data_IF_210544242526
#
_entry.id   IF_210544242526
#
_cell.length_a   1.000
_cell.length_b   1.000
_cell.length_c   1.000
_cell.angle_alpha   90.00
_cell.angle_beta   90.00
_cell.angle_gamma   90.00
#
_symmetry.space_group_name_H-M   'P 1'
#
loop_
_entity.id
_entity.type
_entity.pdbx_description
1 polymer ?
#
# COMPACT_ATOMS: atom_id res chain seq x y z
N UNK A 1 -63.14 42.02 -32.08
CA UNK A 1 -62.01 41.96 -31.11
C UNK A 1 -62.31 40.91 -30.48
N UNK A 2 -61.15 39.71 -30.89
CA UNK A 2 -60.88 38.63 -30.44
C UNK A 2 -59.86 38.51 -29.38
N UNK A 3 -59.59 38.08 -28.31
CA UNK A 3 -58.32 37.62 -27.08
C UNK A 3 -58.50 36.33 -27.41
N UNK A 4 -56.92 35.67 -27.49
CA UNK A 4 -56.56 34.59 -27.80
C UNK A 4 -55.98 34.57 -26.21
N UNK A 5 -56.36 33.85 -25.27
CA UNK A 5 -55.50 33.10 -24.04
C UNK A 5 -54.85 32.32 -24.61
N UNK A 6 -53.45 32.14 -24.57
CA UNK A 6 -53.07 30.86 -24.47
C UNK A 6 -51.27 31.41 -23.46
N UNK A 7 -52.02 31.12 -21.90
CA UNK A 7 -51.22 30.95 -20.79
C UNK A 7 -51.05 29.41 -20.52
N UNK A 8 -50.27 28.82 -21.28
CA UNK A 8 -50.00 27.16 -21.15
C UNK A 8 -49.07 27.20 -19.81
N UNK A 9 -49.30 26.87 -18.75
CA UNK A 9 -48.81 26.51 -17.64
C UNK A 9 -47.54 25.46 -18.29
N UNK A 10 -46.43 26.14 -17.32
CA UNK A 10 -45.19 25.49 -17.74
C UNK A 10 -44.61 24.22 -16.37
N UNK A 11 -45.97 23.91 -15.46
CA UNK A 11 -45.61 23.22 -14.62
C UNK A 11 -46.24 21.69 -14.58
N UNK A 12 -46.13 21.42 -15.84
CA UNK A 12 -46.62 19.32 -15.77
C UNK A 12 -45.75 19.02 -16.32
N UNK A 13 -44.26 18.93 -15.87
CA UNK A 13 -43.45 17.78 -16.09
C UNK A 13 -43.51 16.98 -15.17
N UNK A 14 -44.03 15.37 -15.36
CA UNK A 14 -43.80 14.69 -14.59
C UNK A 14 -42.88 14.65 -13.90
N UNK A 15 -42.54 14.64 -12.79
CA UNK A 15 -41.54 14.15 -12.13
C UNK A 15 -42.03 12.67 -11.87
N UNK A 16 -41.06 11.77 -12.41
CA UNK A 16 -41.49 10.32 -12.61
C UNK A 16 -41.00 10.28 -11.45
N UNK A 17 -41.87 9.69 -10.25
CA UNK A 17 -41.70 9.12 -9.41
C UNK A 17 -41.33 8.11 -9.52
N UNK A 18 -39.60 8.07 -9.14
CA UNK A 18 -39.08 6.83 -9.21
C UNK A 18 -39.38 5.96 -7.75
N UNK A 19 -40.59 4.61 -8.07
CA UNK A 19 -40.98 3.92 -7.10
C UNK A 19 -40.48 2.59 -7.46
N UNK A 20 -39.94 2.01 -7.60
CA UNK A 20 -38.90 0.74 -7.42
C UNK A 20 -37.79 0.76 -6.72
N UNK A 21 -38.01 0.53 -4.99
CA UNK A 21 -36.06 0.38 -4.54
C UNK A 21 -35.65 -0.58 -5.32
N UNK A 22 -34.90 -0.45 -6.57
CA UNK A 22 -34.01 -1.37 -7.14
C UNK A 22 -33.19 -1.95 -6.26
N UNK A 23 -33.11 -3.32 -5.53
CA UNK A 23 -32.21 -3.59 -4.57
C UNK A 23 -30.75 -3.68 -5.54
N UNK A 24 -29.75 -2.50 -5.15
CA UNK A 24 -28.76 -2.94 -5.69
C UNK A 24 -27.91 -3.39 -4.86
N UNK A 25 -26.63 -4.56 -5.03
CA UNK A 25 -25.82 -5.02 -4.73
C UNK A 25 -24.56 -4.41 -4.77
N UNK A 26 -23.85 -4.15 -3.74
CA UNK A 26 -22.55 -3.35 -3.34
C UNK A 26 -21.85 -4.12 -2.93
N UNK A 27 -20.55 -4.67 -3.47
CA UNK A 27 -19.47 -5.25 -3.01
C UNK A 27 -18.66 -4.35 -2.35
N UNK A 28 -17.93 -4.52 -1.06
CA UNK A 28 -16.98 -3.20 -0.83
C UNK A 28 -16.09 -4.86 0.49
N UNK A 29 -14.90 -4.88 -0.08
CA UNK A 29 -13.93 -5.93 0.81
C UNK A 29 -14.07 -5.30 2.54
N UNK A 30 -14.14 -5.64 3.54
CA UNK A 30 -13.91 -5.29 4.70
C UNK A 30 -12.57 -5.73 5.55
N UNK A 31 -11.45 -5.45 4.60
CA UNK A 31 -9.80 -5.49 4.72
C UNK A 31 -8.75 -5.58 3.90
N UNK A 32 -7.76 -5.81 3.87
CA UNK A 32 -6.68 -5.90 2.45
C UNK A 32 -6.38 -7.22 2.52
N UNK A 33 -6.68 -8.92 3.30
CA UNK A 33 -6.81 -9.69 2.76
C UNK A 33 -8.01 -10.29 2.04
N UNK A 34 -9.42 -9.32 2.20
CA UNK A 34 -10.33 -10.02 1.16
C UNK A 34 -10.42 -9.60 0.31
N UNK A 35 -9.29 -8.19 -0.13
CA UNK A 35 -9.69 -7.96 -1.60
C UNK A 35 -9.05 -8.64 -3.00
N UNK A 36 -9.81 -8.61 -3.45
CA UNK A 36 -8.79 -9.00 -5.00
C UNK A 36 -7.75 -8.35 -5.48
N UNK A 37 -7.02 -8.69 -6.13
CA UNK A 37 -5.57 -8.23 -6.71
C UNK A 37 -6.71 -6.73 -7.63
N UNK A 38 -7.84 -7.29 -8.36
CA UNK A 38 -8.38 -5.95 -8.63
C UNK A 38 -8.67 -4.80 -7.90
N UNK A 39 -9.54 -4.96 -6.66
CA UNK A 39 -9.87 -4.16 -6.04
C UNK A 39 -8.19 -3.16 -5.33
N UNK A 40 -7.68 -3.93 -5.17
CA UNK A 40 -6.66 -3.59 -4.02
C UNK A 40 -5.84 -2.43 -5.56
N UNK A 41 -5.19 -3.14 -6.82
CA UNK A 41 -5.05 -1.86 -8.03
C UNK A 41 -6.11 -0.94 -7.75
N UNK A 42 -7.58 -0.92 -7.70
CA UNK A 42 -8.46 0.45 -7.70
C UNK A 42 -8.16 0.96 -6.74
N UNK A 43 -7.54 0.22 -5.01
CA UNK A 43 -7.50 1.42 -3.96
C UNK A 43 -5.86 2.06 -4.23
N UNK A 44 -5.06 1.40 -4.99
CA UNK A 44 -3.59 1.75 -4.89
C UNK A 44 -3.69 3.43 -6.09
N UNK A 45 -4.52 2.91 -7.26
CA UNK A 45 -5.07 4.04 -8.26
C UNK A 45 -6.09 5.36 -7.35
N UNK A 46 -7.02 5.09 -6.38
CA UNK A 46 -7.19 6.31 -6.08
C UNK A 46 -6.48 6.92 -5.14
N UNK A 47 -5.44 6.22 -4.61
CA UNK A 47 -4.34 7.10 -3.84
C UNK A 47 -3.44 7.43 -4.56
N UNK A 48 -2.70 6.98 -5.33
CA UNK A 48 -2.07 7.97 -6.51
C UNK A 48 -2.83 8.86 -7.06
N UNK A 49 -3.89 8.81 -7.63
CA UNK A 49 -5.02 9.84 -7.96
C UNK A 49 -4.62 11.06 -7.04
N UNK A 50 -5.05 10.43 -5.66
CA UNK A 50 -5.39 11.79 -4.74
C UNK A 50 -4.05 12.50 -4.34
N UNK A 51 -2.62 11.85 -4.62
CA UNK A 51 -1.80 12.24 -4.14
C UNK A 51 -1.12 13.03 -5.68
N UNK A 52 -1.62 13.18 -6.90
CA UNK A 52 -1.16 13.40 -7.76
C UNK A 52 -1.89 15.09 -8.15
N UNK A 53 -3.23 14.91 -7.50
CA UNK A 53 -4.24 15.93 -7.10
C UNK A 53 -4.20 17.06 -6.17
N UNK A 54 -3.69 16.15 -4.77
CA UNK A 54 -3.36 16.73 -3.63
C UNK A 54 -2.36 18.22 -4.07
N UNK A 55 -2.83 19.28 -3.59
CA UNK A 55 -1.71 20.86 -3.91
C UNK A 55 -1.89 21.82 -2.14
N UNK A 56 -1.44 22.83 -2.12
CA UNK A 56 -1.65 23.40 -1.10
C UNK A 56 -2.93 23.95 -0.32
N UNK A 57 -3.64 23.97 -1.62
CA UNK A 57 -5.15 24.54 -1.43
C UNK A 57 -6.28 23.22 -1.27
N UNK A 58 -5.35 22.00 -1.62
CA UNK A 58 -6.35 21.01 -1.78
C UNK A 58 -5.65 19.91 -0.98
N UNK A 59 -5.25 19.72 0.08
CA UNK A 59 -4.44 18.68 1.19
C UNK A 59 -4.77 17.35 0.68
N UNK A 60 -4.11 16.40 0.38
CA UNK A 60 -4.36 14.81 0.41
C UNK A 60 -5.44 14.54 1.32
N UNK A 61 -6.88 13.60 1.16
CA UNK A 61 -8.22 13.44 1.93
C UNK A 61 -7.74 11.83 1.75
N UNK A 62 -7.98 11.34 2.89
CA UNK A 62 -8.33 9.55 3.10
C UNK A 62 -9.88 9.45 2.33
N UNK A 63 -10.81 10.74 2.86
CA UNK A 63 -12.27 10.37 2.43
C UNK A 63 -12.39 10.53 0.56
N UNK A 64 -11.65 11.38 0.03
CA UNK A 64 -11.71 11.14 -1.31
C UNK A 64 -11.14 10.13 -1.95
N UNK A 65 -10.18 9.10 -1.36
CA UNK A 65 -9.70 7.75 -1.67
C UNK A 65 -10.31 6.90 -1.41
N UNK A 66 -11.27 6.86 -0.62
CA UNK A 66 -12.20 5.45 -0.02
C UNK A 66 -13.45 6.33 -1.02
N UNK A 67 -13.75 7.00 -1.20
CA UNK A 67 -14.91 7.35 -2.14
C UNK A 67 -14.64 6.97 -3.35
N UNK A 68 -13.34 7.48 -3.88
CA UNK A 68 -13.23 6.64 -5.12
C UNK A 68 -12.78 5.48 -5.40
N UNK A 69 -12.28 4.58 -4.65
CA UNK A 69 -12.29 3.14 -4.26
C UNK A 69 -13.47 2.50 -4.03
N UNK A 70 -14.59 3.19 -3.24
CA UNK A 70 -15.89 2.88 -3.70
C UNK A 70 -16.30 3.01 -4.70
N UNK A 71 -16.27 4.06 -6.12
CA UNK A 71 -16.77 3.80 -7.06
C UNK A 71 -16.50 2.83 -8.19
N UNK A 72 -14.78 3.13 -7.82
CA UNK A 72 -13.93 2.03 -9.15
C UNK A 72 -14.44 0.67 -8.61
N UNK A 73 -14.02 -0.29 -7.39
CA UNK A 73 -14.29 -1.32 -6.78
C UNK A 73 -15.91 -2.09 -7.25
N UNK A 74 -16.95 -0.97 -6.79
CA UNK A 74 -17.97 -1.34 -7.57
C UNK A 74 -18.64 -0.71 -9.25
N UNK A 75 -17.85 -0.60 -9.98
CA UNK A 75 -17.67 -0.33 -11.67
C UNK A 75 -18.70 1.06 -11.88
N UNK A 76 -19.03 1.43 -10.92
CA UNK A 76 -19.57 2.71 -10.71
C UNK A 76 -19.11 3.89 -11.29
N UNK A 77 -19.67 4.57 -12.48
CA UNK A 77 -19.41 5.88 -13.30
C UNK A 77 -20.01 7.12 -12.85
N UNK A 78 -19.67 8.08 -12.14
CA UNK A 78 -20.86 9.41 -11.51
C UNK A 78 -20.88 9.89 -12.81
N UNK A 79 -22.17 10.22 -13.29
CA UNK A 79 -22.90 11.03 -14.58
C UNK A 79 -23.09 12.73 -14.61
N UNK A 80 -23.30 12.82 -13.10
CA UNK A 80 -23.45 13.76 -12.78
C UNK A 80 -23.54 14.06 -11.12
N UNK A 81 -23.07 15.46 -10.31
CA UNK A 81 -23.59 15.73 -9.25
C UNK A 81 -24.64 16.22 -8.72
N UNK A 82 -26.02 15.61 -7.97
CA UNK A 82 -27.02 16.07 -7.28
C UNK A 82 -27.07 17.16 -6.44
N UNK A 83 -27.56 17.37 -5.98
CA UNK A 83 -28.21 17.90 -4.44
C UNK A 83 -28.26 17.04 -3.33
N UNK A 84 -28.58 15.76 -3.29
CA UNK A 84 -28.61 14.67 -2.58
C UNK A 84 -27.79 13.76 -2.38
N UNK A 85 -27.04 13.86 -4.30
CA UNK A 85 -26.28 12.58 -4.27
C UNK A 85 -25.52 12.66 -5.65
N UNK A 86 -25.41 11.61 -5.83
CA UNK A 86 -24.33 11.27 -7.27
C UNK A 86 -25.54 10.40 -8.43
N UNK A 87 -25.76 11.02 -9.48
CA UNK A 87 -26.41 10.24 -10.70
C UNK A 87 -25.12 9.35 -11.41
N UNK A 88 -25.33 8.11 -11.16
CA UNK A 88 -24.23 6.94 -11.16
C UNK A 88 -25.04 5.99 -12.64
N UNK A 89 -24.38 4.92 -12.73
CA UNK A 89 -24.42 4.02 -13.77
C UNK A 89 -23.22 3.28 -13.51
N UNK A 90 -23.85 1.82 -13.72
CA UNK A 90 -22.27 0.57 -13.76
C UNK A 90 -22.03 0.71 -14.88
N UNK A 91 -20.57 0.95 -15.15
CA UNK A 91 -19.68 0.31 -16.48
C UNK A 91 -19.65 -1.02 -16.64
N UNK A 92 -21.04 -1.37 -17.49
CA UNK A 92 -20.80 -3.23 -17.64
C UNK A 92 -19.05 -3.46 -18.52
N UNK A 93 -19.01 -4.77 -17.75
CA UNK A 93 -17.65 -5.57 -18.30
C UNK A 93 -17.58 -5.12 -20.07
N UNK A 94 -16.40 -5.00 -20.29
CA UNK A 94 -16.02 -4.97 -22.11
C UNK A 94 -16.61 -6.21 -22.74
N UNK A 95 -17.86 -6.64 -23.05
CA UNK A 95 -18.33 -7.54 -24.01
C UNK A 95 -17.59 -7.44 -24.97
N UNK A 96 -17.75 -8.56 -25.93
CA UNK A 96 -16.51 -8.62 -27.11
C UNK A 96 -17.93 -7.44 -27.90
N UNK A 97 -16.85 -7.36 -28.60
CA UNK A 97 -17.42 -5.56 -29.76
C UNK A 97 -18.69 -5.80 -30.57
N UNK A 98 -19.08 -7.05 -30.96
CA UNK A 98 -20.24 -7.29 -31.40
C UNK A 98 -21.73 -7.09 -30.29
N UNK A 99 -21.39 -6.93 -29.13
CA UNK A 99 -21.95 -7.35 -28.47
C UNK A 99 -22.80 -5.79 -28.07
N UNK A 100 -23.74 -5.22 -28.41
CA UNK A 100 -24.70 -4.21 -28.16
C UNK A 100 -24.69 -3.93 -26.60
N UNK A 101 -23.61 -3.05 -26.08
CA UNK A 101 -24.32 -2.67 -24.41
C UNK A 101 -25.45 -2.62 -24.43
N UNK A 102 -26.09 -3.09 -23.55
CA UNK A 102 -27.22 -2.98 -22.66
C UNK A 102 -26.88 -1.64 -22.00
N UNK A 103 -27.09 -0.18 -22.47
CA UNK A 103 -27.66 1.03 -21.55
C UNK A 103 -28.25 0.43 -20.07
N UNK A 104 -26.96 0.47 -19.56
CA UNK A 104 -28.02 0.40 -18.11
C UNK A 104 -28.34 1.62 -17.36
N UNK A 105 -29.71 1.62 -16.97
CA UNK A 105 -30.15 2.97 -16.66
C UNK A 105 -29.65 3.72 -15.33
N UNK A 106 -29.54 4.88 -15.81
CA UNK A 106 -28.90 5.57 -14.33
C UNK A 106 -29.95 5.10 -12.69
N UNK A 107 -29.09 5.51 -11.75
CA UNK A 107 -29.66 5.76 -10.58
C UNK A 107 -29.31 6.59 -9.61
N UNK A 108 -29.77 7.38 -8.81
CA UNK A 108 -29.58 8.17 -8.04
C UNK A 108 -28.71 7.23 -6.95
N UNK A 109 -27.61 7.30 -6.48
CA UNK A 109 -26.75 7.19 -5.16
C UNK A 109 -26.87 7.97 -4.28
N UNK A 110 -27.55 7.94 -2.99
CA UNK A 110 -27.57 9.27 -2.01
C UNK A 110 -25.89 9.51 -1.54
N UNK A 111 -25.88 11.02 -1.09
CA UNK A 111 -24.63 11.15 -0.06
C UNK A 111 -24.28 10.35 1.32
N UNK A 112 -25.71 10.15 1.82
CA UNK A 112 -25.90 9.44 2.97
C UNK A 112 -25.58 7.76 2.94
N UNK A 113 -26.07 7.34 1.66
CA UNK A 113 -25.95 6.05 1.45
C UNK A 113 -24.00 5.98 1.12
N UNK A 114 -23.45 6.36 0.67
CA UNK A 114 -22.21 6.62 0.34
C UNK A 114 -21.15 6.35 1.73
N UNK A 115 -21.57 7.92 2.15
CA UNK A 115 -20.81 7.37 3.62
C UNK A 115 -20.98 6.77 4.47
N UNK A 116 -22.26 6.63 4.54
CA UNK A 116 -22.84 4.91 5.73
C UNK A 116 -21.76 3.52 4.59
N UNK A 117 -21.90 3.24 3.90
CA UNK A 117 -20.99 2.39 2.99
C UNK A 117 -19.59 2.70 3.33
N UNK A 118 -19.13 3.75 3.09
CA UNK A 118 -17.85 3.83 3.12
C UNK A 118 -16.87 3.97 4.72
N UNK A 119 -17.75 4.37 5.74
CA UNK A 119 -17.59 4.24 7.06
C UNK A 119 -17.78 2.82 8.00
N UNK A 120 -18.57 1.95 7.16
CA UNK A 120 -19.06 0.95 7.44
C UNK A 120 -17.85 -0.43 6.73
N UNK A 121 -17.32 -0.12 5.25
CA UNK A 121 -16.47 -1.35 5.16
C UNK A 121 -15.47 -0.89 4.69
N UNK A 122 -14.74 0.35 4.35
CA UNK A 122 -13.92 1.37 4.03
C UNK A 122 -12.77 1.63 4.87
N UNK A 123 -13.42 1.73 6.31
CA UNK A 123 -13.04 2.32 7.49
C UNK A 123 -11.22 2.19 7.61
N UNK A 124 -10.97 0.51 7.11
CA UNK A 124 -9.87 0.08 7.16
C UNK A 124 -8.77 0.72 6.58
N UNK A 125 -8.71 1.18 5.36
CA UNK A 125 -7.96 1.76 4.52
C UNK A 125 -7.03 2.95 5.12
N UNK A 126 -7.02 3.49 5.90
CA UNK A 126 -6.23 4.65 6.53
C UNK A 126 -6.20 4.27 8.68
N UNK A 127 -6.99 2.64 8.57
CA UNK A 127 -6.74 2.30 9.77
C UNK A 127 -5.69 1.61 10.37
N UNK A 128 -4.41 2.17 11.06
CA UNK A 128 -2.72 1.62 11.39
C UNK A 128 -3.18 0.44 11.73
N UNK A 129 -4.28 0.23 12.53
CA UNK A 129 -4.37 -0.74 13.14
C UNK A 129 -5.03 -2.19 12.29
N UNK A 130 -5.80 -2.08 10.88
CA UNK A 130 -6.28 -3.39 10.41
C UNK A 130 -4.67 -3.75 10.53
N UNK A 131 -5.54 -5.00 9.68
CA UNK A 131 -4.88 -6.29 9.57
C UNK A 131 -4.19 -6.06 8.51
N UNK A 132 -2.61 -6.09 8.25
CA UNK A 132 -1.72 -5.84 7.48
C UNK A 132 -2.28 -6.58 5.60
N UNK A 133 -2.01 -6.73 4.64
CA UNK A 133 -2.02 -7.33 3.33
C UNK A 133 -0.99 -8.42 3.32
N UNK A 134 -1.18 -9.11 3.67
CA UNK A 134 -0.06 -10.51 4.08
C UNK A 134 -0.49 -11.85 2.51
N UNK A 135 -1.37 -11.56 1.95
CA UNK A 135 -1.33 -12.27 0.79
C UNK A 135 -0.76 -11.50 -0.41
N UNK A 136 0.39 -12.49 -1.02
CA UNK A 136 1.10 -11.83 -1.97
C UNK A 136 0.08 -11.65 -3.10
N UNK A 137 0.77 -10.33 -3.50
CA UNK A 137 -0.29 -9.40 -4.77
C UNK A 137 -0.18 -10.10 -6.23
N UNK A 138 1.16 -10.41 -6.26
CA UNK A 138 1.88 -11.18 -7.92
C UNK A 138 2.40 -12.16 -7.62
N UNK A 139 2.24 -13.51 -8.88
CA UNK A 139 3.17 -14.17 -8.69
C UNK A 139 4.70 -13.52 -9.40
N UNK A 140 5.71 -13.93 -9.21
CA UNK A 140 6.01 -15.30 -8.48
C UNK A 140 6.17 -14.88 -6.67
N UNK A 141 5.65 -14.07 -6.78
CA UNK A 141 5.99 -13.27 -4.97
C UNK A 141 5.56 -14.46 -3.81
N UNK A 142 6.14 -15.09 -2.82
CA UNK A 142 5.72 -16.20 -2.03
C UNK A 142 5.04 -15.67 -0.53
N UNK A 143 4.44 -16.07 0.17
CA UNK A 143 3.42 -15.82 1.42
C UNK A 143 4.97 -15.54 2.44
N UNK A 144 5.08 -14.75 3.26
CA UNK A 144 6.13 -14.41 3.80
C UNK A 144 7.48 -14.90 3.73
N UNK A 145 7.66 -13.99 2.21
CA UNK A 145 9.19 -14.27 0.90
C UNK A 145 9.52 -15.30 1.26
N UNK A 146 8.75 -16.73 1.78
CA UNK A 146 9.34 -18.27 2.07
C UNK A 146 9.82 -18.66 0.43
N UNK A 147 11.23 -18.96 0.83
CA UNK A 147 12.26 -19.59 -0.28
C UNK A 147 13.56 -18.96 -0.37
N UNK A 148 13.10 -17.36 0.37
CA UNK A 148 14.44 -16.23 0.27
C UNK A 148 15.50 -16.81 1.21
N UNK A 149 16.77 -16.31 0.53
CA UNK A 149 17.64 -16.50 1.47
C UNK A 149 18.03 -15.17 1.83
N UNK A 150 19.27 -15.23 2.93
CA UNK A 150 19.34 -14.12 3.82
C UNK A 150 19.66 -13.03 2.57
N UNK A 151 20.34 -12.97 2.11
CA UNK A 151 21.03 -11.80 0.73
C UNK A 151 20.29 -11.40 0.24
N UNK A 152 19.13 -12.09 -0.47
CA UNK A 152 18.03 -11.34 -1.07
C UNK A 152 17.26 -10.47 -0.41
N UNK A 153 17.25 -10.79 1.01
CA UNK A 153 15.72 -10.25 2.02
C UNK A 153 16.78 -8.74 2.55
N UNK A 154 17.56 -9.09 2.51
CA UNK A 154 19.04 -8.08 2.69
C UNK A 154 19.00 -7.01 2.06
N UNK A 155 19.20 -7.56 0.51
CA UNK A 155 19.43 -6.86 -0.72
C UNK A 155 18.07 -6.23 -0.70
N UNK A 156 16.75 -5.85 -0.60
CA UNK A 156 15.53 -5.89 -0.79
C UNK A 156 15.03 -5.02 0.24
N UNK A 157 15.76 -4.70 1.66
CA UNK A 157 15.57 -4.46 2.35
C UNK A 157 16.47 -2.66 1.90
N UNK A 158 17.49 -2.67 1.75
CA UNK A 158 18.78 -1.79 1.60
C UNK A 158 17.99 -1.18 0.22
N UNK A 159 17.66 -1.40 -0.96
CA UNK A 159 17.05 -0.90 -1.69
C UNK A 159 15.73 -0.25 -1.59
N UNK A 160 14.90 -0.70 -0.72
CA UNK A 160 13.54 -0.12 -0.13
C UNK A 160 14.27 1.08 0.57
N UNK A 161 15.55 1.27 1.68
CA UNK A 161 15.57 2.01 2.72
C UNK A 161 16.17 3.34 1.23
N UNK A 162 16.99 2.93 -0.12
CA UNK A 162 17.30 3.96 -0.53
C UNK A 162 15.87 4.27 -1.21
N UNK A 163 14.62 3.72 -1.56
CA UNK A 163 13.82 4.24 -2.64
C UNK A 163 13.02 5.17 -1.30
N UNK A 164 12.45 4.83 -0.51
CA UNK A 164 11.99 5.91 0.45
C UNK A 164 12.68 6.80 0.81
N UNK A 165 14.04 6.87 1.33
CA UNK A 165 14.77 8.16 1.26
C UNK A 165 14.96 9.02 0.35
N UNK A 166 15.18 8.53 -0.96
CA UNK A 166 15.29 9.33 -2.92
C UNK A 166 13.55 9.95 -2.65
N UNK A 167 12.41 9.06 -2.58
CA UNK A 167 11.11 9.49 -2.65
C UNK A 167 10.76 10.72 -1.35
N UNK A 168 11.33 10.63 -0.60
CA UNK A 168 10.78 11.41 0.65
C UNK A 168 11.54 13.22 0.74
N UNK A 169 13.23 12.71 -0.24
CA UNK A 169 14.01 13.73 -0.85
C UNK A 169 13.19 14.83 -1.74
N UNK A 170 12.52 13.69 -3.00
CA UNK A 170 11.41 14.50 -3.91
C UNK A 170 10.26 15.26 -3.65
N UNK A 171 9.72 14.59 -2.85
CA UNK A 171 8.85 15.46 -1.69
C UNK A 171 9.06 17.12 -1.35
N UNK A 172 10.23 17.19 -1.11
CA UNK A 172 11.01 18.72 -1.08
C UNK A 172 11.63 19.59 -1.87
N UNK A 173 12.36 18.60 -2.72
CA UNK A 173 12.90 19.46 -3.87
C UNK A 173 11.91 19.87 -4.98
N UNK A 174 12.04 21.09 -5.07
CA UNK A 174 11.11 22.05 -6.49
C UNK A 174 11.86 20.74 -7.57
N UNK A 175 11.01 20.85 -8.70
CA UNK A 175 10.83 20.17 -9.85
C UNK A 175 12.25 20.55 -10.93
N UNK A 176 12.25 22.16 -10.76
CA UNK A 176 13.50 22.65 -11.15
C UNK A 176 14.85 22.80 -10.88
N UNK A 177 14.79 21.87 -9.77
CA UNK A 177 16.39 22.20 -8.72
C UNK A 177 17.22 20.93 -9.26
N UNK A 178 18.14 21.48 -9.97
CA UNK A 178 19.44 20.89 -10.73
C UNK A 178 19.64 19.32 -10.34
N UNK A 179 19.61 18.66 -8.86
CA UNK A 179 19.44 17.52 -8.49
C UNK A 179 18.67 16.87 -8.52
N UNK A 180 17.09 16.95 -9.01
CA UNK A 180 15.74 16.44 -9.02
C UNK A 180 15.91 15.10 -10.10
N UNK A 181 16.53 15.58 -11.06
CA UNK A 181 16.53 14.54 -12.03
C UNK A 181 17.41 13.34 -11.63
N UNK A 182 18.15 13.69 -11.08
CA UNK A 182 19.03 12.39 -10.35
C UNK A 182 18.76 11.69 -9.08
N UNK A 183 18.37 12.69 -8.25
CA UNK A 183 17.60 11.93 -7.30
C UNK A 183 16.25 11.27 -7.70
N UNK A 184 15.87 11.61 -8.72
CA UNK A 184 14.34 10.48 -9.49
C UNK A 184 15.03 9.30 -9.85
N UNK A 185 16.10 9.50 -10.64
CA UNK A 185 16.75 8.28 -11.35
C UNK A 185 17.58 7.11 -9.88
N UNK A 186 17.56 7.79 -8.86
CA UNK A 186 17.97 6.93 -8.21
C UNK A 186 17.11 5.85 -7.52
N UNK A 187 15.60 7.00 -7.17
CA UNK A 187 14.74 6.51 -6.77
C UNK A 187 14.13 5.31 -7.85
N UNK A 188 14.07 5.40 -9.22
CA UNK A 188 13.65 4.21 -9.79
C UNK A 188 14.28 3.75 -9.98
N UNK A 189 15.79 3.45 -10.44
CA UNK A 189 16.92 2.41 -9.91
C UNK A 189 16.89 1.92 -8.77
N UNK A 190 16.51 2.41 -7.51
CA UNK A 190 16.36 1.34 -6.46
C UNK A 190 14.88 0.11 -6.49
N UNK A 191 13.46 1.13 -6.91
CA UNK A 191 12.19 0.30 -7.56
C UNK A 191 12.93 -0.79 -8.23
N UNK A 192 13.48 -0.51 -9.16
CA UNK A 192 13.93 -1.69 -10.10
C UNK A 192 14.81 -2.73 -9.57
N UNK A 193 15.34 -2.17 -9.10
CA UNK A 193 16.59 -3.57 -8.13
C UNK A 193 15.94 -4.25 -6.97
N UNK A 194 14.80 -3.47 -6.21
CA UNK A 194 13.88 -3.84 -5.62
C UNK A 194 13.62 -5.21 -6.42
N UNK A 195 12.49 -4.87 -7.04
CA UNK A 195 11.63 -5.93 -8.56
C UNK A 195 12.28 -6.98 -9.10
N UNK A 196 13.56 -6.69 -9.21
CA UNK A 196 14.54 -8.02 -10.02
C UNK A 196 14.68 -9.03 -9.03
N UNK A 197 14.89 -8.84 -7.44
CA UNK A 197 15.05 -9.70 -6.57
C UNK A 197 13.73 -9.83 -6.02
N UNK A 198 12.68 -9.28 -5.98
CA UNK A 198 11.15 -9.70 -5.53
C UNK A 198 11.14 -10.92 -6.69
N UNK A 199 11.01 -10.24 -7.77
CA UNK A 199 10.01 -11.02 -8.93
C UNK A 199 11.32 -12.29 -9.30
N UNK A 200 12.32 -12.38 -8.91
CA UNK A 200 13.40 -13.25 -9.46
C UNK A 200 13.51 -13.00 -11.06
N UNK A 201 13.90 -11.93 -11.52
CA UNK A 201 13.77 -11.61 -13.08
C UNK A 201 14.09 -10.33 -13.08
N UNK A 202 15.17 -10.66 -14.02
CA UNK A 202 16.03 -9.38 -14.60
C UNK A 202 14.86 -8.47 -15.67
N UNK A 203 14.95 -7.26 -15.11
CA UNK A 203 13.76 -6.42 -16.13
C UNK A 203 12.66 -5.96 -15.60
N UNK A 204 12.18 -6.98 -14.45
CA UNK A 204 10.78 -6.80 -14.08
C UNK A 204 10.06 -6.05 -13.38
N UNK A 205 10.23 -4.37 -13.51
CA UNK A 205 10.08 -3.27 -13.47
C UNK A 205 9.28 -3.09 -14.68
N UNK A 206 9.78 -3.21 -16.16
CA UNK A 206 8.79 -2.93 -17.07
C UNK A 206 7.35 -3.96 -17.07
N UNK A 207 6.90 -4.68 -16.48
CA UNK A 207 5.73 -5.69 -16.45
C UNK A 207 4.86 -4.97 -15.03
N UNK A 208 5.58 -4.07 -14.28
CA UNK A 208 5.10 -3.76 -12.95
C UNK A 208 4.92 -1.81 -12.96
N UNK A 209 3.41 -1.64 -12.99
CA UNK A 209 3.15 -0.12 -13.17
C UNK A 209 3.38 0.61 -12.10
N UNK A 210 2.98 2.04 -11.94
CA UNK A 210 2.81 2.56 -10.73
C UNK A 210 1.93 1.93 -10.08
N UNK A 211 0.61 1.85 -10.33
CA UNK A 211 -0.37 1.41 -9.67
C UNK A 211 -0.31 -0.38 -8.98
N UNK A 212 0.35 -1.11 -9.76
CA UNK A 212 1.11 -2.41 -9.35
C UNK A 212 2.04 -2.06 -8.23
N UNK A 213 2.81 -1.40 -8.14
CA UNK A 213 3.78 -1.04 -7.60
C UNK A 213 3.35 -0.30 -5.91
N UNK A 214 2.49 0.18 -6.10
CA UNK A 214 1.85 0.89 -4.80
C UNK A 214 1.60 -0.91 -4.12
N UNK A 215 0.52 -1.38 -5.02
CA UNK A 215 -0.11 -2.84 -3.91
C UNK A 215 1.41 -3.37 -3.43
N UNK A 216 2.30 -3.28 -4.53
CA UNK A 216 3.73 -4.04 -3.96
C UNK A 216 3.85 -3.42 -2.26
N UNK A 217 3.90 -2.33 -2.21
CA UNK A 217 4.36 -1.59 -1.11
C UNK A 217 3.37 -1.64 -0.04
N UNK A 218 2.51 -1.56 -0.46
CA UNK A 218 1.39 -2.34 0.91
C UNK A 218 1.44 -3.50 1.32
N UNK A 219 1.65 -4.65 0.25
CA UNK A 219 2.28 -6.11 0.75
C UNK A 219 3.33 -5.65 1.29
N UNK A 220 4.38 -5.44 1.19
CA UNK A 220 5.81 -4.73 1.97
C UNK A 220 5.41 -4.22 3.46
N UNK A 221 4.93 -3.16 3.37
CA UNK A 221 4.92 -2.83 4.92
C UNK A 221 4.00 -3.37 5.23
N UNK A 222 3.17 -4.37 4.92
CA UNK A 222 2.12 -5.58 5.95
C UNK A 222 3.17 -6.80 6.30
N UNK A 223 3.99 -7.29 5.05
CA UNK A 223 5.45 -8.09 5.59
C UNK A 223 5.86 -8.02 6.63
N UNK A 224 6.46 -6.24 6.49
CA UNK A 224 7.21 -5.63 7.71
C UNK A 224 6.59 -5.72 8.99
N UNK A 225 5.61 -5.17 9.31
CA UNK A 225 4.98 -5.06 10.29
C UNK A 225 4.81 -6.53 10.96
N UNK A 226 4.87 -7.62 10.19
CA UNK A 226 4.36 -8.75 10.79
C UNK A 226 5.76 -9.32 11.31
N UNK A 227 6.95 -8.93 10.42
CA UNK A 227 8.18 -9.49 11.04
C UNK A 227 8.85 -8.36 12.43
N UNK A 228 8.59 -7.10 12.33
CA UNK A 228 8.29 -6.66 13.36
C UNK A 228 8.32 -7.05 14.63
N UNK A 229 6.75 -7.63 14.44
CA UNK A 229 5.94 -8.20 15.50
C UNK A 229 6.72 -9.42 16.04
N UNK A 230 7.09 -10.57 15.41
CA UNK A 230 7.57 -11.59 15.47
C UNK A 230 9.43 -11.82 15.85
N UNK A 231 10.04 -10.43 15.30
CA UNK A 231 11.18 -10.30 15.70
C UNK A 231 11.62 -8.96 15.86
N UNK A 232 11.13 -8.28 17.11
CA UNK A 232 10.66 -7.01 17.97
C UNK A 232 12.38 -6.53 18.21
N UNK A 233 13.31 -7.74 18.70
CA UNK A 233 14.68 -7.38 18.77
C UNK A 233 15.54 -6.67 17.94
N UNK A 234 15.16 -7.75 16.91
CA UNK A 234 16.06 -7.71 15.35
C UNK A 234 15.68 -6.24 14.61
N UNK A 235 14.55 -5.57 15.06
CA UNK A 235 13.49 -4.08 14.49
C UNK A 235 13.69 -3.08 15.63
N UNK A 236 14.62 -3.43 16.75
CA UNK A 236 14.27 -2.43 18.09
C UNK A 236 15.48 -0.84 17.37
N UNK A 237 14.36 -0.02 17.48
CA UNK A 237 14.98 1.52 17.31
C UNK A 237 15.39 1.69 18.64
N UNK A 238 16.81 2.29 18.35
CA UNK A 238 17.22 2.38 19.93
C UNK A 238 16.62 3.59 19.83
N UNK A 239 16.06 3.70 20.97
CA UNK A 239 15.48 4.91 21.82
C UNK A 239 16.51 6.49 21.55
N UNK A 240 16.36 7.33 20.99
CA UNK A 240 17.08 7.86 21.11
C UNK A 240 18.01 8.31 22.87
N UNK A 241 19.10 7.74 22.83
CA UNK A 241 19.76 8.26 23.85
C UNK A 241 20.41 9.65 23.52
N UNK A 242 21.24 10.73 24.20
CA UNK A 242 21.64 11.76 23.61
C UNK A 242 22.58 12.01 23.44
N UNK A 243 22.86 10.43 22.71
CA UNK A 243 24.87 10.87 22.43
C UNK A 243 23.87 10.54 21.02
N UNK A 244 25.18 11.39 20.01
CA UNK A 244 24.83 11.80 18.84
C UNK A 244 25.86 10.29 18.40
N UNK A 245 25.32 9.40 18.70
CA UNK A 245 25.65 8.12 17.58
C UNK A 245 26.54 8.44 16.20
N UNK A 246 27.11 8.20 15.99
CA UNK A 246 27.73 8.06 14.65
C UNK A 246 26.76 7.00 13.54
N UNK A 247 26.09 7.41 12.60
CA UNK A 247 25.58 6.88 11.69
C UNK A 247 26.21 4.94 11.57
N UNK A 248 25.73 4.45 12.21
CA UNK A 248 26.19 3.12 11.77
C UNK A 248 26.62 2.94 10.27
N UNK A 249 27.81 2.77 9.83
CA UNK A 249 27.65 2.06 8.47
C UNK A 249 26.87 1.02 8.26
N UNK A 250 26.01 0.76 7.60
CA UNK A 250 24.86 -0.60 7.42
C UNK A 250 25.91 -1.74 7.28
N UNK A 251 27.14 -1.47 6.51
CA UNK A 251 28.47 -2.64 6.28
C UNK A 251 28.73 -3.18 7.38
N UNK A 252 28.74 -2.28 8.70
CA UNK A 252 29.18 -2.58 10.21
C UNK A 252 28.37 -3.52 10.42
N UNK A 253 26.99 -3.24 10.64
CA UNK A 253 25.54 -4.15 10.74
C UNK A 253 25.92 -5.22 10.47
N UNK A 254 26.19 -5.08 8.95
CA UNK A 254 26.21 -6.55 8.16
C UNK A 254 27.20 -7.64 8.98
N UNK A 255 28.17 -7.03 8.85
CA UNK A 255 29.60 -7.81 9.30
C UNK A 255 29.52 -8.18 10.94
N UNK A 256 29.02 -7.56 11.82
CA UNK A 256 29.16 -7.95 12.79
C UNK A 256 27.78 -8.79 13.19
N UNK A 257 26.75 -9.32 12.44
CA UNK A 257 25.64 -10.00 12.17
C UNK A 257 26.28 -11.58 11.56
N UNK A 258 26.96 -11.37 10.55
CA UNK A 258 27.48 -12.75 10.26
C UNK A 258 28.72 -12.87 10.81
N UNK A 259 29.33 -11.82 11.68
CA UNK A 259 30.40 -12.97 12.21
C UNK A 259 29.79 -13.44 13.91
N UNK A 260 28.69 -12.67 14.06
CA UNK A 260 27.86 -13.57 14.93
C UNK A 260 26.96 -14.88 14.95
N UNK A 261 26.35 -15.16 13.45
CA UNK A 261 26.07 -16.24 13.12
C UNK A 261 26.96 -17.34 13.18
N UNK A 262 28.45 -16.63 12.33
CA UNK A 262 29.52 -17.91 12.27
C UNK A 262 29.73 -18.58 13.68
N UNK A 263 29.96 -17.44 14.81
CA UNK A 263 30.38 -17.86 15.62
C UNK A 263 29.51 -18.89 15.93
N UNK A 264 28.43 -18.85 16.18
CA UNK A 264 27.29 -19.65 16.79
C UNK A 264 26.67 -20.77 16.18
N UNK A 265 26.63 -20.42 14.79
CA UNK A 265 26.52 -21.92 13.98
C UNK A 265 27.84 -22.51 13.31
N UNK A 266 28.64 -22.12 13.30
CA UNK A 266 29.76 -22.58 12.72
C UNK A 266 29.67 -22.86 11.11
N UNK A 267 28.90 -22.04 10.34
CA UNK A 267 28.28 -21.63 8.94
C UNK A 267 30.03 -20.62 8.62
N UNK A 268 29.75 -21.22 7.08
CA UNK A 268 30.68 -19.76 6.40
C UNK A 268 29.79 -18.52 6.16
N UNK A 269 30.26 -18.04 5.99
CA UNK A 269 29.63 -16.39 5.79
C UNK A 269 28.79 -16.46 4.23
N UNK A 270 29.42 -17.42 3.30
CA UNK A 270 28.66 -17.44 2.05
C UNK A 270 27.63 -18.72 1.89
N UNK A 271 27.54 -19.42 2.90
CA UNK A 271 26.13 -20.24 3.64
C UNK A 271 25.53 -19.53 4.22
N UNK A 272 26.01 -18.42 5.24
CA UNK A 272 24.59 -17.65 5.59
C UNK A 272 24.23 -17.08 4.94
N UNK A 273 25.16 -16.78 3.80
CA UNK A 273 24.29 -15.37 2.63
C UNK A 273 23.42 -16.14 1.70
N UNK A 274 24.17 -17.14 1.10
CA UNK A 274 23.12 -17.71 0.18
C UNK A 274 22.34 -18.35 0.08
N UNK A 275 22.69 -19.36 0.90
CA UNK A 275 21.93 -20.77 1.32
C UNK A 275 21.03 -21.08 2.52
N UNK A 276 21.38 -20.06 3.32
CA UNK A 276 20.12 -19.71 4.67
C UNK A 276 18.83 -19.27 4.54
N UNK A 277 17.48 -19.18 4.79
CA UNK A 277 16.56 -18.62 4.79
C UNK A 277 17.14 -17.52 5.80
N UNK A 278 16.50 -16.17 5.24
CA UNK A 278 16.49 -15.07 5.90
C UNK A 278 15.61 -15.19 7.13
N UNK A 279 14.53 -16.15 7.38
CA UNK A 279 13.56 -15.99 8.36
C UNK A 279 14.57 -16.74 9.86
N UNK A 280 15.25 -18.30 9.68
CA UNK A 280 16.45 -18.79 10.41
C UNK A 280 17.45 -17.44 10.77
N UNK A 281 17.87 -16.76 9.78
CA UNK A 281 19.00 -15.64 10.13
C UNK A 281 18.13 -14.78 11.43
N UNK A 282 16.90 -14.29 11.31
CA UNK A 282 16.12 -13.37 11.75
C UNK A 282 15.86 -14.20 13.26
N UNK A 283 15.50 -15.84 13.62
CA UNK A 283 15.12 -16.26 14.40
C UNK A 283 16.56 -16.33 15.39
N UNK A 284 17.56 -16.48 15.09
CA UNK A 284 18.97 -16.41 15.72
C UNK A 284 18.96 -15.42 16.32
N UNK A 285 19.58 -14.28 15.39
CA UNK A 285 19.47 -13.19 15.53
C UNK A 285 18.61 -12.02 17.05
N UNK A 286 16.91 -12.91 16.85
CA UNK A 286 16.02 -12.34 17.98
C UNK A 286 16.75 -13.12 18.95
N UNK A 287 16.91 -14.70 19.23
CA UNK A 287 17.32 -15.52 20.43
C UNK A 287 19.05 -14.86 21.07
N UNK A 288 19.72 -14.96 20.10
CA UNK A 288 20.91 -13.87 20.88
C UNK A 288 20.62 -12.77 21.49
N UNK A 289 19.59 -11.96 20.86
CA UNK A 289 19.54 -10.47 21.04
C UNK A 289 18.87 -10.65 22.66
N UNK A 290 17.94 -11.82 22.38
CA UNK A 290 17.59 -11.98 24.33
C UNK A 290 18.41 -12.74 25.03
N UNK A 291 18.99 -13.81 24.39
CA UNK A 291 20.24 -13.95 25.66
C UNK A 291 21.13 -12.66 26.10
N UNK A 292 21.48 -11.93 25.03
CA UNK A 292 22.54 -10.73 25.96
C UNK A 292 22.01 -9.85 26.83
N UNK A 293 20.38 -9.55 26.72
CA UNK A 293 19.34 -9.06 27.14
C UNK A 293 19.26 -9.43 29.00
N UNK A 294 18.91 -10.88 28.91
CA UNK A 294 18.94 -11.91 30.14
C UNK A 294 20.31 -11.75 31.18
N UNK A 295 21.66 -11.69 30.28
CA UNK A 295 23.26 -11.68 30.82
C UNK A 295 23.37 -10.65 31.29
N UNK A 296 22.81 -9.04 30.38
CA UNK A 296 23.01 -7.80 31.03
C UNK A 296 22.40 -7.42 32.04
N UNK A 297 21.13 -8.47 32.24
CA UNK A 297 20.21 -8.11 33.50
C UNK A 297 20.86 -8.83 34.90
N UNK A 298 21.53 -9.88 34.28
CA UNK A 298 22.34 -11.10 35.49
C UNK A 298 23.74 -10.29 36.02
N UNK A 299 24.23 -9.40 35.25
CA UNK A 299 25.28 -8.75 35.74
C UNK A 299 25.39 -7.22 36.28
N UNK A 300 24.00 -6.56 36.20
CA UNK A 300 23.27 -5.98 36.84
C UNK A 300 22.84 -6.11 38.23
N UNK A 301 22.39 -7.05 38.68
CA UNK A 301 22.40 -7.37 39.97
C UNK A 301 23.12 -8.19 40.61
N UNK A 302 24.38 -8.67 39.86
CA UNK A 302 25.46 -9.17 40.78
C UNK A 302 26.72 -7.72 40.78
N UNK A 303 25.95 -7.05 39.96
CA UNK A 303 27.42 -5.75 40.36
C UNK A 303 26.58 -4.56 40.99
N UNK A 304 25.50 -5.05 41.68
CA UNK A 304 24.83 -4.08 42.65
C UNK A 304 25.38 -4.54 44.32
N UNK A 305 26.22 -5.28 44.22
CA UNK A 305 26.51 -6.25 45.71
C UNK A 305 27.82 -5.57 45.60
#
# INVERSE_FOLDING_TARGET
MRRTSQERSLLDSPIAMITEARHIDLHLPRGWNQCTTDELEQIAAAIILEQMTADRYHPFDWLEVKVRAFFSINHLEMLAPMEEGFNVRFVGEKRHWWQRRKKQEPFLLTTGHVHAMISEHLAWIDDEKADPLMRPPYKPITPLLDGYVWQEYRLMQDWMDVYVRTSNRLTTLPAKHTQYNNVRADMMNARNNFLDILLRKEHASKDIDDIKWQVILFWWSGLMRVLMRKYPRCFKQEKNTKRKQRPQNPLDIYTSIIATMQTKTHLSEETIDKHTSYQVVLEQLERLAKESEEMEKLNRKHGSR
#
